data_IF_624714309449
#
_entry.id   IF_624714309449
#
_cell.length_a   1.000
_cell.length_b   1.000
_cell.length_c   1.000
_cell.angle_alpha   90.00
_cell.angle_beta   90.00
_cell.angle_gamma   90.00
#
_symmetry.space_group_name_H-M   'P 1'
#
loop_
_entity.id
_entity.type
_entity.pdbx_description
1 polymer ?
#
# COMPACT_ATOMS: atom_id res chain seq x y z
N UNK A 1 -16.10 -5.66 -30.01
CA UNK A 1 -14.89 -5.52 -29.53
C UNK A 1 -14.44 -6.79 -28.56
N UNK A 2 -13.31 -7.06 -29.26
CA UNK A 2 -12.66 -8.17 -28.99
C UNK A 2 -11.69 -7.70 -27.90
N UNK A 3 -11.88 -8.20 -26.10
CA UNK A 3 -11.14 -7.93 -25.34
C UNK A 3 -10.12 -8.86 -25.43
N UNK A 4 -8.47 -8.65 -26.05
CA UNK A 4 -7.56 -9.17 -26.03
C UNK A 4 -6.46 -9.42 -24.95
N UNK A 5 -6.02 -10.17 -23.99
CA UNK A 5 -5.36 -10.14 -22.80
C UNK A 5 -3.70 -9.15 -22.48
N UNK A 6 -3.54 -8.32 -22.36
CA UNK A 6 -2.02 -7.59 -22.54
C UNK A 6 -1.06 -8.78 -22.27
N UNK A 7 0.00 -9.20 -23.52
CA UNK A 7 0.96 -9.94 -22.62
C UNK A 7 2.02 -8.73 -22.36
N UNK A 8 2.43 -7.78 -23.09
CA UNK A 8 2.94 -6.93 -22.17
C UNK A 8 2.34 -5.62 -21.37
N UNK A 9 3.17 -5.10 -20.37
CA UNK A 9 2.83 -4.28 -19.70
C UNK A 9 3.88 -2.94 -19.87
N UNK A 10 3.71 -1.85 -20.32
CA UNK A 10 4.22 -1.05 -20.95
C UNK A 10 5.13 -0.16 -19.72
N UNK A 11 6.27 0.14 -19.76
CA UNK A 11 7.25 0.27 -18.44
C UNK A 11 6.22 1.64 -17.88
N UNK A 12 6.00 2.53 -18.63
CA UNK A 12 5.22 3.76 -18.14
C UNK A 12 4.58 3.21 -17.36
N UNK A 13 3.42 2.33 -17.91
CA UNK A 13 2.32 2.17 -16.66
C UNK A 13 2.69 1.26 -15.76
N UNK A 14 3.92 0.26 -15.75
CA UNK A 14 4.06 -0.28 -14.13
C UNK A 14 4.33 0.67 -13.39
N UNK A 15 5.16 1.78 -13.94
CA UNK A 15 5.24 2.98 -12.74
C UNK A 15 4.30 4.14 -12.47
N UNK A 16 3.59 4.21 -13.44
CA UNK A 16 2.04 5.40 -13.52
C UNK A 16 0.96 4.65 -12.61
N UNK A 17 0.87 3.37 -12.52
CA UNK A 17 -0.02 2.92 -11.98
C UNK A 17 -0.02 2.77 -10.30
N UNK A 18 0.94 2.30 -9.79
CA UNK A 18 1.22 2.30 -8.01
C UNK A 18 1.83 3.79 -7.36
N UNK A 19 2.09 5.10 -8.26
CA UNK A 19 1.95 6.08 -8.67
C UNK A 19 0.62 7.33 -8.43
N UNK A 20 -0.22 6.77 -9.30
CA UNK A 20 -1.52 6.87 -9.21
C UNK A 20 -2.17 6.72 -8.29
N UNK A 21 -1.98 5.63 -7.66
CA UNK A 21 -2.68 4.68 -6.23
C UNK A 21 -2.44 5.45 -5.10
N UNK A 22 -1.36 5.89 -4.68
CA UNK A 22 -0.43 6.68 -4.00
C UNK A 22 -1.43 8.17 -3.63
N UNK A 23 -1.34 8.99 -4.75
CA UNK A 23 -1.57 10.17 -4.85
C UNK A 23 -3.32 9.87 -4.82
N UNK A 24 -3.89 9.13 -5.23
CA UNK A 24 -5.47 8.61 -4.86
C UNK A 24 -5.82 8.64 -3.55
N UNK A 25 -4.80 7.68 -2.75
CA UNK A 25 -5.10 7.32 -1.51
C UNK A 25 -4.60 8.97 -0.91
N UNK A 26 -3.62 9.64 -0.59
CA UNK A 26 -3.54 10.83 -0.42
C UNK A 26 -4.52 11.63 -0.29
N UNK A 27 -4.85 11.60 -1.84
CA UNK A 27 -6.33 12.98 -1.87
C UNK A 27 -7.55 12.01 -1.27
N UNK A 28 -7.72 11.32 -0.94
CA UNK A 28 -9.10 10.64 -0.53
C UNK A 28 -8.39 11.07 1.08
N UNK A 29 -7.59 10.49 1.51
CA UNK A 29 -6.86 10.87 3.26
C UNK A 29 -7.37 12.29 3.44
N UNK A 30 -6.85 13.35 2.56
CA UNK A 30 -6.94 14.73 2.76
C UNK A 30 -8.79 15.47 2.88
N UNK A 31 -9.55 14.22 2.22
CA UNK A 31 -10.89 14.93 2.22
C UNK A 31 -11.27 14.17 3.73
N UNK A 32 -10.59 12.87 4.40
CA UNK A 32 -11.10 12.91 5.46
C UNK A 32 -10.70 13.28 6.79
N UNK A 33 -9.19 14.39 6.71
CA UNK A 33 -8.42 15.36 7.30
C UNK A 33 -9.23 16.74 7.28
N UNK A 34 -9.85 17.37 6.46
CA UNK A 34 -10.76 17.79 6.16
C UNK A 34 -11.96 18.05 6.71
N UNK A 35 -12.63 16.95 6.75
CA UNK A 35 -14.10 16.36 7.13
C UNK A 35 -13.51 16.42 8.58
N UNK A 36 -12.48 15.92 9.57
CA UNK A 36 -12.07 16.25 10.83
C UNK A 36 -12.05 17.57 11.59
N UNK A 37 -12.11 18.19 10.82
CA UNK A 37 -11.27 20.31 10.66
C UNK A 37 -10.01 20.45 11.38
N UNK A 38 -9.02 19.06 10.61
CA UNK A 38 -7.45 18.93 10.69
C UNK A 38 -6.94 19.74 9.88
N UNK A 39 -5.91 20.21 9.96
CA UNK A 39 -5.03 21.00 8.72
C UNK A 39 -4.47 19.83 8.34
N UNK A 40 -4.71 19.73 6.32
CA UNK A 40 -4.22 18.82 6.08
C UNK A 40 -2.37 18.93 5.24
N UNK A 41 -2.39 19.83 5.59
CA UNK A 41 -0.74 19.97 5.56
C UNK A 41 0.25 19.77 6.34
N UNK A 42 -0.24 19.73 8.10
CA UNK A 42 0.44 19.59 9.45
C UNK A 42 -0.15 18.26 9.36
N UNK A 43 -0.96 17.08 8.88
CA UNK A 43 -1.40 16.29 8.88
C UNK A 43 -0.16 14.92 7.78
N UNK A 44 0.04 15.55 7.14
CA UNK A 44 1.11 15.25 6.31
C UNK A 44 2.33 15.69 6.52
N UNK A 45 2.47 16.59 7.33
CA UNK A 45 4.17 17.11 7.68
C UNK A 45 4.54 15.84 8.82
N UNK A 46 3.55 15.82 10.21
CA UNK A 46 3.42 14.88 10.62
C UNK A 46 3.80 13.56 10.32
N UNK A 47 3.08 12.91 9.60
CA UNK A 47 2.83 11.55 8.80
C UNK A 47 4.62 11.48 8.25
N UNK A 48 5.42 12.37 7.38
CA UNK A 48 6.25 12.75 7.13
C UNK A 48 7.40 12.43 7.75
N UNK A 49 7.77 13.24 8.60
CA UNK A 49 8.42 13.11 10.08
C UNK A 49 8.18 11.84 10.96
N UNK A 50 7.29 11.36 11.47
CA UNK A 50 7.06 10.12 12.05
C UNK A 50 6.93 9.23 11.61
N UNK A 51 7.77 8.98 9.84
CA UNK A 51 7.94 7.70 9.03
C UNK A 51 9.43 7.76 9.29
N UNK A 52 10.36 9.01 8.57
CA UNK A 52 11.26 9.01 8.34
C UNK A 52 11.85 10.17 8.97
N UNK A 53 11.64 10.89 9.75
CA UNK A 53 12.63 11.84 10.80
C UNK A 53 13.50 11.02 11.45
N UNK A 54 13.73 10.15 11.57
CA UNK A 54 14.66 9.43 13.14
C UNK A 54 15.15 8.22 12.42
N UNK A 55 16.18 7.78 12.93
CA UNK A 55 16.38 6.34 12.41
C UNK A 55 15.48 5.10 12.85
N UNK A 56 14.80 5.20 14.06
CA UNK A 56 13.79 4.80 14.81
C UNK A 56 12.96 4.71 13.86
N UNK A 57 12.17 5.58 13.57
CA UNK A 57 11.11 6.25 13.19
C UNK A 57 11.15 5.37 11.46
N UNK A 58 12.26 5.08 10.69
CA UNK A 58 12.82 4.90 9.36
C UNK A 58 12.76 3.43 9.62
N UNK A 59 13.05 2.91 10.72
CA UNK A 59 13.30 0.87 10.96
C UNK A 59 11.85 0.50 11.53
N UNK A 60 11.08 1.42 12.27
CA UNK A 60 9.97 1.16 12.31
C UNK A 60 8.75 0.96 11.37
N UNK A 61 8.83 1.90 10.31
CA UNK A 61 8.24 2.26 8.90
C UNK A 61 8.67 0.85 8.20
N UNK A 62 10.05 0.62 8.08
CA UNK A 62 10.33 -0.45 7.26
C UNK A 62 10.62 -1.80 7.73
N UNK A 63 10.04 -2.10 9.03
CA UNK A 63 9.31 -3.42 9.77
C UNK A 63 8.27 -3.54 9.71
N UNK A 64 7.38 -2.32 9.68
CA UNK A 64 5.67 -2.52 9.32
C UNK A 64 5.54 -2.36 7.90
N UNK A 65 6.15 -1.99 6.72
CA UNK A 65 6.09 -2.34 5.23
C UNK A 65 6.99 -3.45 4.83
N UNK A 66 7.53 -3.93 5.27
CA UNK A 66 8.49 -5.06 5.18
C UNK A 66 7.20 -6.66 5.13
N UNK A 67 6.23 -6.85 5.64
CA UNK A 67 5.29 -8.01 5.65
C UNK A 67 4.25 -8.09 4.67
N UNK A 68 3.78 -6.18 4.54
CA UNK A 68 2.21 -5.84 3.56
C UNK A 68 3.31 -6.02 2.63
N UNK A 69 4.50 -5.54 1.95
CA UNK A 69 5.30 -6.07 0.93
C UNK A 69 5.01 -7.36 0.50
N UNK A 70 5.33 -8.62 1.31
CA UNK A 70 5.11 -9.83 1.21
C UNK A 70 3.92 -10.28 0.74
N UNK A 71 2.81 -9.67 1.07
CA UNK A 71 1.83 -9.85 1.26
C UNK A 71 1.20 -9.08 0.30
N UNK A 72 1.42 -8.29 -0.69
CA UNK A 72 1.19 -8.05 -1.92
C UNK A 72 2.37 -9.02 -2.97
N UNK A 73 3.12 -9.52 -2.58
CA UNK A 73 4.16 -10.28 -3.59
C UNK A 73 3.33 -12.18 -3.71
N UNK A 74 2.85 -12.62 -2.27
CA UNK A 74 2.50 -13.79 -2.16
C UNK A 74 0.61 -13.75 -2.98
N UNK A 75 -0.04 -12.43 -3.18
CA UNK A 75 -1.40 -12.24 -3.73
C UNK A 75 -0.88 -12.54 -5.28
N UNK A 76 0.45 -11.96 -5.49
CA UNK A 76 0.85 -11.62 -7.22
C UNK A 76 0.87 -13.16 -7.86
N UNK A 77 1.76 -14.08 -6.90
CA UNK A 77 1.62 -15.49 -7.03
C UNK A 77 0.90 -15.90 -7.17
N UNK A 78 -0.35 -16.10 -6.50
CA UNK A 78 -1.48 -16.35 -6.29
C UNK A 78 -2.34 -15.98 -7.45
N UNK A 79 -2.62 -14.82 -7.99
CA UNK A 79 -3.10 -14.15 -9.11
C UNK A 79 -2.16 -15.03 -10.78
N UNK A 80 -1.36 -14.93 -10.68
CA UNK A 80 -0.68 -16.15 -11.68
C UNK A 80 -0.70 -17.55 -11.74
N UNK A 81 -1.35 -17.77 -10.44
CA UNK A 81 -1.58 -19.50 -10.60
C UNK A 81 -3.19 -19.49 -11.03
N UNK A 82 -4.06 -18.31 -11.22
CA UNK A 82 -5.17 -18.45 -11.67
C UNK A 82 -6.43 -18.25 -10.04
N UNK A 83 -5.20 -18.02 -9.14
CA UNK A 83 -6.20 -18.19 -7.65
C UNK A 83 -6.58 -16.98 -7.50
N UNK A 84 -7.84 -17.14 -6.71
CA UNK A 84 -8.15 -15.23 -6.30
C UNK A 84 -8.32 -15.91 -4.74
N UNK A 85 -7.08 -14.85 -3.70
CA UNK A 85 -6.86 -14.71 -2.54
C UNK A 85 -7.26 -13.38 -2.13
N UNK A 86 -8.52 -13.15 -1.82
CA UNK A 86 -8.80 -11.88 -1.45
C UNK A 86 -8.51 -11.61 0.07
N UNK A 87 -7.99 -12.28 1.04
CA UNK A 87 -7.67 -12.12 2.86
C UNK A 87 -6.72 -12.36 2.62
N UNK A 88 -5.78 -11.85 1.82
CA UNK A 88 -4.32 -11.69 2.61
C UNK A 88 -3.56 -11.12 3.42
N UNK A 89 -4.37 -9.71 3.86
CA UNK A 89 -4.31 -8.85 4.72
C UNK A 89 -4.93 -9.70 5.75
N UNK A 90 -5.66 -10.06 5.98
CA UNK A 90 -6.18 -10.48 6.99
C UNK A 90 -5.52 -11.88 7.76
N UNK A 91 -4.99 -12.77 6.68
CA UNK A 91 -4.21 -14.36 6.48
C UNK A 91 -2.89 -13.56 7.92
N UNK A 92 -1.90 -12.02 6.73
CA UNK A 92 -1.60 -11.47 7.76
C UNK A 92 -1.45 -11.74 8.98
N UNK A 93 -2.74 -10.68 9.45
CA UNK A 93 -2.88 -10.10 11.16
C UNK A 93 -3.54 -11.43 11.58
N UNK A 94 -3.73 -12.39 11.31
CA UNK A 94 -4.34 -13.66 11.82
C UNK A 94 -2.60 -14.52 12.24
N UNK A 95 -1.84 -14.69 11.68
CA UNK A 95 -0.62 -15.22 11.73
C UNK A 95 -0.09 -14.28 12.84
N UNK A 96 0.04 -12.60 12.55
CA UNK A 96 0.42 -12.25 13.56
C UNK A 96 -0.04 -12.47 15.36
N UNK A 97 -1.24 -12.66 15.28
CA UNK A 97 -2.15 -13.02 16.59
C UNK A 97 -1.72 -14.28 16.79
N UNK A 98 -1.24 -15.04 16.01
CA UNK A 98 -0.94 -16.56 16.70
C UNK A 98 0.21 -16.58 16.85
N UNK A 99 1.20 -15.99 16.60
CA UNK A 99 2.74 -15.83 17.00
C UNK A 99 2.83 -15.01 18.67
N UNK A 100 2.14 -14.33 18.96
CA UNK A 100 1.96 -14.18 20.65
C UNK A 100 1.20 -15.03 21.83
#
# INVERSE_FOLDING_TARGET
MRLEPRSEVSPVRFILAPVAAVIASLLLCSGLILWSGASVFEAYWMMLTGSIGSSFALAETLSRATPLIFTGLAAAVAFRARFWNIGAEGQLYAGALMVT
#
